data_IF_684768344835
#
_entry.id   IF_684768344835
#
_cell.length_a   1.000
_cell.length_b   1.000
_cell.length_c   1.000
_cell.angle_alpha   90.00
_cell.angle_beta   90.00
_cell.angle_gamma   90.00
#
_symmetry.space_group_name_H-M   'P 1'
#
loop_
_entity.id
_entity.type
_entity.pdbx_description
1 polymer ?
#
# COMPACT_ATOMS: atom_id res chain seq x y z
N UNK A 1 27.42 38.27 2.78
CA UNK A 1 26.33 37.07 3.48
C UNK A 1 25.17 36.93 3.46
N UNK A 2 23.57 37.96 3.42
CA UNK A 2 22.64 38.10 3.14
C UNK A 2 22.47 37.21 1.85
N UNK A 3 23.23 37.16 1.01
CA UNK A 3 22.96 36.41 -0.23
C UNK A 3 23.21 34.78 -0.16
N UNK A 4 24.22 34.34 0.77
CA UNK A 4 24.94 33.20 0.91
C UNK A 4 23.70 32.81 1.95
N UNK A 5 23.17 33.36 2.73
CA UNK A 5 22.32 32.36 3.43
C UNK A 5 20.47 32.44 3.21
N UNK A 6 20.58 33.27 1.69
CA UNK A 6 19.21 33.14 0.90
C UNK A 6 19.40 31.42 -0.19
N UNK A 7 20.64 31.53 -0.56
CA UNK A 7 20.95 30.74 -1.39
C UNK A 7 20.59 29.28 -0.68
N UNK A 8 21.28 29.11 0.57
CA UNK A 8 21.47 27.57 1.46
C UNK A 8 19.70 27.45 2.02
N UNK A 9 19.31 28.15 1.95
CA UNK A 9 17.68 28.08 2.26
C UNK A 9 17.14 27.80 1.09
N UNK A 10 17.55 27.56 -0.22
CA UNK A 10 16.52 27.19 -1.47
C UNK A 10 17.24 25.79 -1.97
N UNK A 11 18.49 25.31 -1.28
CA UNK A 11 19.32 23.99 -1.53
C UNK A 11 18.48 23.32 -0.70
N UNK A 12 18.25 23.58 0.50
CA UNK A 12 18.15 22.75 2.03
C UNK A 12 16.15 22.64 1.54
N UNK A 13 15.44 23.53 0.97
CA UNK A 13 14.13 22.97 0.17
C UNK A 13 14.22 22.19 -0.63
N UNK A 14 14.83 22.17 -1.76
CA UNK A 14 15.33 21.32 -2.90
C UNK A 14 15.70 19.60 -2.60
N UNK A 15 16.04 19.76 -1.41
CA UNK A 15 16.57 18.10 -0.57
C UNK A 15 15.81 17.77 0.33
N UNK A 16 14.98 18.39 0.74
CA UNK A 16 13.40 18.00 1.75
C UNK A 16 12.32 17.27 0.81
N UNK A 17 12.47 16.62 0.26
CA UNK A 17 11.45 15.36 -1.01
C UNK A 17 10.82 14.17 -0.24
N UNK A 18 11.21 14.22 0.74
CA UNK A 18 10.11 12.98 1.28
C UNK A 18 8.83 13.21 1.25
N UNK A 19 8.87 13.14 -0.18
CA UNK A 19 7.15 12.75 -0.88
C UNK A 19 6.73 11.42 -0.51
N UNK A 20 5.38 11.46 0.06
CA UNK A 20 4.78 10.16 0.27
C UNK A 20 3.35 10.51 -0.49
N UNK A 21 2.82 9.81 -1.05
CA UNK A 21 2.40 9.54 -2.14
C UNK A 21 1.11 8.30 -1.74
N UNK A 22 -0.08 8.83 -1.20
CA UNK A 22 -0.87 7.88 -0.44
C UNK A 22 -1.83 7.23 -1.97
N UNK A 23 -2.06 6.18 -2.72
CA UNK A 23 -3.41 6.06 -3.85
C UNK A 23 -4.78 5.17 -2.76
N UNK A 24 -5.60 5.15 -2.70
CA UNK A 24 -6.74 4.56 -2.12
C UNK A 24 -7.94 4.24 -3.00
N UNK A 25 -8.19 3.44 -3.65
CA UNK A 25 -9.28 3.23 -4.44
C UNK A 25 -10.25 2.46 -4.21
N UNK A 26 -11.30 2.63 -3.59
CA UNK A 26 -12.47 1.03 -3.75
C UNK A 26 -13.13 0.74 -4.76
N UNK A 27 -13.19 -0.42 -5.06
CA UNK A 27 -14.07 -1.17 -5.93
C UNK A 27 -14.96 -1.60 -5.45
N UNK A 28 -16.06 -1.73 -6.07
CA UNK A 28 -17.59 -2.10 -5.77
C UNK A 28 -17.83 -3.38 -7.00
N UNK A 29 -18.60 -4.66 -6.90
CA UNK A 29 -18.38 -5.74 -7.68
C UNK A 29 -19.38 -6.06 -7.40
N UNK A 30 -20.73 -6.50 -8.15
CA UNK A 30 -21.59 -7.26 -8.02
C UNK A 30 -21.36 -8.67 -9.03
N UNK A 31 -21.30 -10.02 -8.59
CA UNK A 31 -21.28 -11.14 -9.36
C UNK A 31 -22.48 -11.90 -8.89
N UNK A 32 -23.31 -12.56 -9.84
CA UNK A 32 -24.78 -13.19 -9.55
C UNK A 32 -24.25 -14.50 -8.74
N UNK A 33 -23.57 -15.48 -8.31
CA UNK A 33 -22.98 -16.44 -7.78
C UNK A 33 -22.56 -15.66 -5.96
N UNK A 34 -21.38 -14.95 -6.31
CA UNK A 34 -20.83 -14.16 -5.13
C UNK A 34 -21.76 -13.07 -4.39
N UNK A 35 -22.55 -12.56 -4.88
CA UNK A 35 -23.07 -11.41 -4.77
C UNK A 35 -22.18 -10.31 -5.08
N UNK A 36 -22.70 -8.67 -3.86
CA UNK A 36 -21.91 -7.91 -4.17
C UNK A 36 -20.45 -7.56 -2.86
N UNK A 37 -19.51 -7.85 -3.75
CA UNK A 37 -18.19 -7.48 -2.62
C UNK A 37 -17.45 -6.09 -2.76
N UNK A 38 -16.88 -5.57 -2.06
CA UNK A 38 -16.22 -4.66 -1.90
C UNK A 38 -14.57 -5.02 -1.96
N UNK A 39 -13.67 -4.40 -2.92
CA UNK A 39 -12.21 -4.51 -2.68
C UNK A 39 -11.69 -2.83 -2.36
N UNK A 40 -11.22 -3.20 -1.32
CA UNK A 40 -10.53 -1.47 -0.79
C UNK A 40 -8.55 -1.66 -1.06
N UNK A 41 -8.26 -1.04 -1.79
CA UNK A 41 -6.76 -1.14 -1.97
C UNK A 41 -6.47 0.23 -1.40
N UNK A 42 -5.10 0.35 -0.64
CA UNK A 42 -4.38 1.11 0.13
C UNK A 42 -3.14 0.93 -0.77
N UNK A 43 -2.56 1.80 -1.25
CA UNK A 43 -0.73 1.39 -1.61
C UNK A 43 -1.00 3.24 -1.27
N UNK A 44 0.79 3.18 -0.74
CA UNK A 44 1.50 4.26 -0.23
C UNK A 44 3.16 3.77 -0.53
N UNK A 45 3.21 5.11 -1.39
CA UNK A 45 4.82 5.10 -1.98
C UNK A 45 5.66 6.26 -1.41
N UNK A 46 6.65 5.88 -0.58
CA UNK A 46 7.91 6.16 -0.33
C UNK A 46 8.93 6.83 -1.10
N UNK A 47 9.96 7.62 -0.73
CA UNK A 47 11.07 7.17 -0.95
C UNK A 47 11.96 6.10 -0.40
N UNK A 48 12.37 5.35 -1.55
CA UNK A 48 12.19 4.02 -0.39
C UNK A 48 11.93 2.84 -0.50
N UNK A 49 10.58 3.27 -0.03
CA UNK A 49 9.98 2.43 0.06
C UNK A 49 8.54 2.16 -0.02
N UNK A 50 7.57 0.91 -0.57
CA UNK A 50 6.19 1.25 -1.18
C UNK A 50 5.56 -0.55 -0.06
N UNK A 51 4.17 0.73 0.11
CA UNK A 51 3.43 -0.63 0.38
C UNK A 51 2.04 -0.41 -0.11
N UNK A 52 1.20 -1.63 -0.04
CA UNK A 52 0.30 -2.09 -0.84
C UNK A 52 -0.32 -3.05 0.04
N UNK A 53 -1.82 -2.54 0.38
CA UNK A 53 -2.41 -3.28 1.78
C UNK A 53 -3.73 -3.69 0.46
N UNK A 54 -4.50 -4.81 0.88
CA UNK A 54 -5.88 -5.30 -0.38
C UNK A 54 -6.59 -5.46 0.83
N UNK A 55 -7.71 -5.13 1.00
CA UNK A 55 -8.44 -5.73 2.01
C UNK A 55 -9.80 -6.11 0.92
N UNK A 56 -10.37 -7.40 1.17
CA UNK A 56 -11.88 -7.76 0.36
C UNK A 56 -12.77 -7.82 1.25
N UNK A 57 -13.99 -7.64 1.23
CA UNK A 57 -15.26 -7.70 2.23
C UNK A 57 -16.82 -7.98 1.12
N UNK A 58 -16.95 -9.00 1.48
CA UNK A 58 -18.01 -9.67 0.60
C UNK A 58 -19.16 -9.49 1.87
N UNK A 59 -20.38 -9.52 0.92
CA UNK A 59 -21.72 -8.82 1.58
C UNK A 59 -22.32 -10.41 2.34
N UNK A 60 -22.65 -11.49 1.61
CA UNK A 60 -23.27 -12.66 1.24
C UNK A 60 -22.26 -13.86 2.49
N UNK A 61 -22.78 -14.52 3.12
CA UNK A 61 -22.05 -15.33 4.46
C UNK A 61 -21.07 -16.39 3.91
N UNK A 62 -21.88 -17.16 2.08
CA UNK A 62 -20.53 -18.34 2.01
C UNK A 62 -19.34 -17.78 1.09
N UNK A 63 -19.79 -16.58 0.36
CA UNK A 63 -18.84 -15.48 0.01
C UNK A 63 -17.51 -15.10 1.02
N UNK A 64 -17.91 -14.60 1.52
CA UNK A 64 -17.00 -13.95 3.24
C UNK A 64 -16.21 -15.12 3.52
N UNK A 65 -16.34 -16.48 3.89
CA UNK A 65 -15.70 -17.39 4.25
C UNK A 65 -14.52 -18.12 2.85
N UNK A 66 -14.73 -17.67 1.86
CA UNK A 66 -14.16 -17.87 0.44
C UNK A 66 -13.07 -17.07 0.48
N UNK A 67 -13.56 -15.14 0.74
CA UNK A 67 -13.23 -14.29 -0.18
C UNK A 67 -12.36 -12.73 0.91
N UNK A 68 -13.35 -13.47 2.31
CA UNK A 68 -12.80 -12.17 3.05
C UNK A 68 -11.31 -12.40 3.01
N UNK A 69 -10.60 -11.57 3.22
CA UNK A 69 -9.23 -11.41 3.97
C UNK A 69 -8.74 -10.17 3.25
N UNK A 70 -7.63 -9.61 4.39
CA UNK A 70 -6.68 -8.73 4.46
C UNK A 70 -5.08 -8.89 4.19
N UNK A 71 -4.39 -8.64 3.22
CA UNK A 71 -3.26 -8.69 2.99
C UNK A 71 -2.60 -7.64 2.66
N UNK A 72 -1.50 -7.87 2.73
CA UNK A 72 -0.34 -6.32 2.32
C UNK A 72 0.98 -6.80 1.97
N UNK A 73 1.63 -6.08 1.32
CA UNK A 73 2.44 -6.28 0.41
C UNK A 73 3.62 -5.16 0.98
N UNK A 74 4.79 -5.28 1.19
CA UNK A 74 6.08 -4.23 1.53
C UNK A 74 6.93 -4.79 0.79
N UNK A 75 7.81 -3.32 -0.48
CA UNK A 75 9.00 -3.90 -1.01
C UNK A 75 9.32 -2.53 -1.00
N UNK A 76 11.18 -2.71 -0.47
CA UNK A 76 12.11 -2.01 -0.10
C UNK A 76 12.96 -1.69 -1.16
N UNK A 77 13.12 -0.65 -1.37
CA UNK A 77 13.66 0.11 -2.38
C UNK A 77 15.14 -0.42 -2.78
N UNK A 78 16.06 -1.03 -3.74
CA UNK A 78 17.13 -1.60 -3.68
C UNK A 78 17.54 -3.25 -3.00
N UNK A 79 16.43 -3.88 -2.64
CA UNK A 79 15.88 -5.25 -1.91
C UNK A 79 15.07 -5.78 -2.87
N UNK A 80 16.00 -6.92 -3.85
CA UNK A 80 14.81 -7.65 -4.31
C UNK A 80 14.00 -8.99 -3.49
N UNK A 81 13.31 -8.67 -2.32
CA UNK A 81 12.89 -9.34 -1.33
C UNK A 81 11.12 -8.41 -1.32
N UNK A 82 10.35 -8.99 -1.49
CA UNK A 82 9.00 -8.45 -1.51
C UNK A 82 8.60 -9.18 0.22
N UNK A 83 8.25 -8.33 1.14
CA UNK A 83 7.51 -8.97 2.21
C UNK A 83 6.39 -8.90 2.03
N UNK A 84 5.48 -9.98 1.86
CA UNK A 84 3.95 -10.43 2.06
C UNK A 84 3.80 -10.30 3.77
N UNK A 85 2.10 -10.14 4.02
CA UNK A 85 1.89 -10.61 5.14
C UNK A 85 0.33 -10.75 5.06
N UNK A 86 -0.41 -11.84 5.81
CA UNK A 86 -2.18 -12.19 5.53
C UNK A 86 -2.05 -11.18 7.23
N UNK A 87 -2.70 -10.28 7.51
CA UNK A 87 -3.20 -9.47 8.75
C UNK A 87 -4.17 -10.43 9.26
N UNK A 88 -5.14 -10.98 8.52
CA UNK A 88 -6.06 -12.28 9.33
C UNK A 88 -5.25 -13.18 10.36
N UNK A 89 -4.37 -13.99 9.34
CA UNK A 89 -3.77 -15.35 9.89
C UNK A 89 -2.27 -14.78 10.85
N UNK A 90 -2.21 -13.16 10.95
CA UNK A 90 -0.80 -13.00 11.22
C UNK A 90 0.75 -13.66 10.76
N UNK A 91 0.59 -13.98 9.36
CA UNK A 91 1.16 -14.62 8.30
C UNK A 91 2.22 -14.17 8.07
N UNK A 92 3.20 -13.21 8.11
CA UNK A 92 4.88 -13.40 7.50
C UNK A 92 5.29 -13.99 6.59
N UNK A 93 5.76 -13.93 5.12
CA UNK A 93 6.78 -14.43 4.38
C UNK A 93 7.54 -13.65 3.23
N UNK A 94 8.61 -13.89 3.17
CA UNK A 94 9.38 -13.29 1.90
C UNK A 94 9.36 -13.99 0.95
N UNK A 95 9.21 -13.08 -0.19
CA UNK A 95 9.03 -13.73 -1.94
C UNK A 95 9.95 -12.53 -2.55
N UNK A 96 10.90 -13.35 -3.17
CA UNK A 96 11.68 -13.18 -4.20
C UNK A 96 10.89 -13.03 -5.68
N UNK A 97 11.48 -12.03 -6.27
CA UNK A 97 10.73 -11.57 -7.28
C UNK A 97 10.25 -12.43 -8.28
#
# INVERSE_FOLDING_TARGET
MRHYIFSLFLISFCFSQNLQIRVVGKMKMDVPVLGPFIVTFDQTVAPGFLKAEEKIEAKRFYARWLMNGETGEIMINGTEKILKYDKDEEEYWLQSP
#
